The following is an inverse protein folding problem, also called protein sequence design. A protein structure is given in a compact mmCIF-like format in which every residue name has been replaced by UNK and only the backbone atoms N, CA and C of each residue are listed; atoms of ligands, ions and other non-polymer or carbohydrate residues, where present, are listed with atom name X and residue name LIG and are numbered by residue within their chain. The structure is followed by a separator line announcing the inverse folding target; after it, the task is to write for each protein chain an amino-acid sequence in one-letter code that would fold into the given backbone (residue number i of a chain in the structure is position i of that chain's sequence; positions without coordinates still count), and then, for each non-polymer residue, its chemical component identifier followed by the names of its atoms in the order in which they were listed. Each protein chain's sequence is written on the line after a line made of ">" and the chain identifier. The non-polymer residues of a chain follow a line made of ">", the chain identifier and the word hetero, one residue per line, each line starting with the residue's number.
data_IF_411264470461
#
_entry.id   IF_411264470461
#
_cell.length_a   1.000
_cell.length_b   1.000
_cell.length_c   1.000
_cell.angle_alpha   90.00
_cell.angle_beta   90.00
_cell.angle_gamma   90.00
#
_symmetry.space_group_name_H-M   'P 1'
#
loop_
_entity.id
_entity.type
_entity.pdbx_description
1 polymer ?
2 non-polymer ?
3 water ?
#
# COMPACT_ATOMS: atom_id res chain seq x y z
N UNK A 19 -18.07 -0.07 3.60
CA UNK A 19 -17.75 -0.77 4.84
C UNK A 19 -17.56 0.21 5.99
N UNK A 20 -18.12 -0.13 7.15
CA UNK A 20 -17.94 0.68 8.35
C UNK A 20 -16.91 0.02 9.26
N UNK A 21 -15.66 0.49 9.20
CA UNK A 21 -14.57 -0.12 9.96
C UNK A 21 -14.53 0.33 11.42
N UNK A 22 -15.47 1.17 11.81
CA UNK A 22 -15.60 1.54 13.22
C UNK A 22 -16.24 0.39 13.98
N UNK A 23 -17.02 -0.42 13.26
CA UNK A 23 -17.72 -1.55 13.86
C UNK A 23 -17.23 -2.88 13.26
N UNK A 24 -17.06 -2.91 11.95
CA UNK A 24 -16.62 -4.11 11.23
C UNK A 24 -15.11 -4.31 11.42
N UNK A 25 -14.69 -5.56 11.58
CA UNK A 25 -13.29 -5.87 11.77
C UNK A 25 -12.53 -5.79 10.45
N UNK A 26 -11.86 -4.65 10.26
CA UNK A 26 -11.17 -4.36 9.01
C UNK A 26 -9.66 -4.55 9.04
N UNK A 27 -9.10 -4.96 7.90
CA UNK A 27 -7.66 -4.94 7.75
C UNK A 27 -7.33 -4.60 6.30
N UNK A 28 -6.29 -3.80 6.13
CA UNK A 28 -5.88 -3.32 4.81
C UNK A 28 -4.63 -4.03 4.32
N UNK A 29 -4.77 -4.79 3.24
CA UNK A 29 -3.61 -5.39 2.56
C UNK A 29 -2.94 -4.30 1.74
N UNK A 30 -1.62 -4.14 1.91
CA UNK A 30 -0.89 -3.13 1.15
C UNK A 30 0.36 -3.74 0.51
N UNK A 31 0.69 -3.23 -0.68
CA UNK A 31 1.82 -3.75 -1.45
C UNK A 31 2.72 -2.63 -1.89
N UNK A 32 4.00 -2.71 -1.54
CA UNK A 32 4.97 -1.66 -1.86
C UNK A 32 5.85 -2.00 -3.05
N UNK A 33 6.34 -0.95 -3.71
CA UNK A 33 7.52 -0.99 -4.60
C UNK A 33 7.19 -1.39 -6.04
N UNK A 34 5.91 -1.67 -6.31
CA UNK A 34 5.48 -1.94 -7.67
C UNK A 34 5.23 -0.66 -8.43
N UNK A 35 4.63 -0.76 -9.62
CA UNK A 35 4.25 -2.00 -10.29
C UNK A 35 5.46 -2.74 -10.89
N UNK A 36 5.26 -4.02 -11.19
CA UNK A 36 6.31 -4.81 -11.80
C UNK A 36 5.69 -5.99 -12.52
N UNK A 37 6.52 -6.99 -12.83
CA UNK A 37 6.10 -8.11 -13.67
C UNK A 37 5.09 -9.03 -12.99
N UNK A 38 4.93 -8.88 -11.68
CA UNK A 38 4.00 -9.75 -10.95
C UNK A 38 2.69 -9.06 -10.60
N UNK A 39 2.60 -7.76 -10.85
CA UNK A 39 1.45 -6.98 -10.41
C UNK A 39 0.14 -7.45 -11.03
N UNK A 40 0.16 -7.77 -12.32
CA UNK A 40 -1.09 -8.21 -12.95
C UNK A 40 -1.58 -9.56 -12.45
N UNK A 41 -0.65 -10.49 -12.17
CA UNK A 41 -1.03 -11.76 -11.57
C UNK A 41 -1.61 -11.52 -10.19
N UNK A 42 -1.01 -10.57 -9.47
CA UNK A 42 -1.49 -10.18 -8.16
C UNK A 42 -2.91 -9.63 -8.25
N UNK A 43 -3.15 -8.77 -9.23
CA UNK A 43 -4.47 -8.19 -9.43
C UNK A 43 -5.48 -9.26 -9.85
N UNK A 44 -5.02 -10.23 -10.63
CA UNK A 44 -5.87 -11.34 -11.04
C UNK A 44 -6.34 -12.11 -9.81
N UNK A 45 -5.41 -12.42 -8.91
CA UNK A 45 -5.74 -13.19 -7.71
C UNK A 45 -6.69 -12.41 -6.80
N UNK A 46 -6.42 -11.12 -6.63
CA UNK A 46 -7.27 -10.27 -5.81
C UNK A 46 -8.69 -10.21 -6.40
N UNK A 47 -8.77 -10.11 -7.72
CA UNK A 47 -10.04 -10.12 -8.42
C UNK A 47 -10.81 -11.41 -8.17
N UNK A 48 -10.11 -12.54 -8.23
CA UNK A 48 -10.75 -13.85 -8.07
C UNK A 48 -11.42 -13.99 -6.71
N UNK A 49 -10.94 -13.27 -5.71
CA UNK A 49 -11.57 -13.34 -4.40
C UNK A 49 -12.19 -12.01 -3.97
N UNK A 50 -12.52 -11.18 -4.97
CA UNK A 50 -13.26 -9.94 -4.76
C UNK A 50 -12.66 -9.11 -3.63
N UNK A 51 -11.35 -8.91 -3.68
CA UNK A 51 -10.65 -8.25 -2.59
C UNK A 51 -9.88 -7.04 -3.09
N UNK A 52 -10.09 -5.88 -2.44
CA UNK A 52 -9.34 -4.67 -2.76
C UNK A 52 -8.04 -4.60 -1.98
N UNK A 53 -7.08 -3.87 -2.53
CA UNK A 53 -5.81 -3.66 -1.85
C UNK A 53 -5.32 -2.25 -2.14
N UNK A 54 -4.27 -1.85 -1.44
CA UNK A 54 -3.68 -0.53 -1.65
C UNK A 54 -2.24 -0.72 -2.13
N UNK A 55 -1.92 -0.10 -3.25
CA UNK A 55 -0.61 -0.24 -3.87
C UNK A 55 0.18 1.04 -3.72
N UNK A 56 1.24 1.00 -2.93
CA UNK A 56 2.13 2.15 -2.82
C UNK A 56 3.20 2.05 -3.89
N UNK A 57 3.00 2.81 -4.96
CA UNK A 57 3.79 2.61 -6.17
C UNK A 57 5.02 3.50 -6.26
N UNK A 58 6.06 2.98 -6.88
CA UNK A 58 7.26 3.76 -7.18
C UNK A 58 7.08 4.50 -8.49
N UNK A 59 7.22 5.83 -8.46
CA UNK A 59 7.00 6.64 -9.64
C UNK A 59 7.82 6.20 -10.85
N UNK A 60 9.06 5.81 -10.61
CA UNK A 60 9.94 5.36 -11.68
C UNK A 60 9.35 4.13 -12.40
N UNK A 61 8.64 3.29 -11.65
CA UNK A 61 8.05 2.07 -12.19
C UNK A 61 6.73 2.36 -12.89
N UNK A 62 6.08 3.44 -12.48
CA UNK A 62 4.74 3.78 -12.96
C UNK A 62 4.75 4.12 -14.44
N UNK A 63 5.79 4.81 -14.87
CA UNK A 63 5.99 5.17 -16.28
C UNK A 63 5.80 3.98 -17.22
N UNK A 64 6.31 2.83 -16.80
CA UNK A 64 6.30 1.62 -17.61
C UNK A 64 4.97 0.87 -17.54
N UNK A 65 4.13 1.21 -16.56
CA UNK A 65 2.93 0.42 -16.31
C UNK A 65 1.61 1.20 -16.27
N UNK A 66 1.32 2.00 -17.31
CA UNK A 66 0.10 2.81 -17.25
C UNK A 66 -1.19 1.99 -17.23
N UNK A 67 -1.27 0.94 -18.04
CA UNK A 67 -2.48 0.13 -18.10
C UNK A 67 -2.73 -0.61 -16.79
N UNK A 68 -1.64 -1.02 -16.13
CA UNK A 68 -1.75 -1.70 -14.86
C UNK A 68 -2.27 -0.77 -13.76
N UNK A 69 -1.86 0.50 -13.79
CA UNK A 69 -2.42 1.45 -12.83
C UNK A 69 -3.89 1.72 -13.12
N UNK A 70 -4.25 1.74 -14.40
CA UNK A 70 -5.65 1.90 -14.75
C UNK A 70 -6.45 0.71 -14.21
N UNK A 71 -5.86 -0.48 -14.21
CA UNK A 71 -6.51 -1.65 -13.62
C UNK A 71 -6.81 -1.42 -12.15
N UNK A 72 -5.86 -0.84 -11.44
CA UNK A 72 -6.02 -0.61 -10.01
C UNK A 72 -7.23 0.28 -9.73
N UNK A 73 -7.37 1.35 -10.49
CA UNK A 73 -8.51 2.24 -10.36
C UNK A 73 -9.80 1.53 -10.77
N UNK A 74 -9.77 0.89 -11.94
CA UNK A 74 -10.95 0.24 -12.51
C UNK A 74 -11.48 -0.89 -11.64
N UNK A 75 -10.60 -1.57 -10.90
CA UNK A 75 -11.01 -2.77 -10.19
C UNK A 75 -11.11 -2.59 -8.67
N UNK A 76 -11.16 -1.34 -8.22
CA UNK A 76 -11.54 -1.05 -6.85
C UNK A 76 -10.41 -0.87 -5.86
N UNK A 77 -9.17 -0.84 -6.36
CA UNK A 77 -8.02 -0.70 -5.49
C UNK A 77 -7.68 0.76 -5.25
N UNK A 78 -6.74 1.01 -4.35
CA UNK A 78 -6.26 2.35 -4.07
C UNK A 78 -4.80 2.50 -4.44
N UNK A 79 -4.46 3.60 -5.10
CA UNK A 79 -3.07 3.90 -5.42
C UNK A 79 -2.51 4.93 -4.44
N UNK A 80 -1.40 4.58 -3.80
CA UNK A 80 -0.67 5.50 -2.95
C UNK A 80 0.71 5.78 -3.53
N UNK A 81 1.35 6.83 -3.04
CA UNK A 81 2.71 7.15 -3.48
C UNK A 81 3.76 6.49 -2.58
N UNK A 82 4.81 5.94 -3.20
CA UNK A 82 5.95 5.42 -2.46
C UNK A 82 7.22 6.20 -2.81
N UNK A 83 7.02 7.45 -3.26
CA UNK A 83 8.04 8.34 -3.87
C UNK A 83 8.49 7.82 -5.24
N UNK A 84 9.45 8.51 -5.85
CA UNK A 84 9.78 8.24 -7.25
C UNK A 84 10.82 7.15 -7.40
N UNK A 85 11.94 7.28 -6.70
CA UNK A 85 13.02 6.31 -6.84
C UNK A 85 13.44 5.68 -5.52
N UNK A 86 12.50 5.62 -4.57
CA UNK A 86 12.63 4.88 -3.33
C UNK A 86 13.78 5.35 -2.44
N UNK A 87 13.98 6.67 -2.38
CA UNK A 87 14.97 7.21 -1.48
C UNK A 87 14.36 7.50 -0.11
N UNK A 88 15.14 7.26 0.94
CA UNK A 88 14.82 7.68 2.30
C UNK A 88 14.63 9.20 2.28
N UNK A 89 13.42 9.67 2.56
CA UNK A 89 13.13 11.10 2.40
C UNK A 89 13.89 11.93 3.43
N UNK A 90 14.32 11.31 4.53
CA UNK A 90 15.02 12.06 5.57
C UNK A 90 16.46 12.36 5.15
N UNK A 91 16.88 11.77 4.04
CA UNK A 91 18.20 12.05 3.47
C UNK A 91 18.17 13.25 2.54
N UNK A 92 16.97 13.76 2.27
CA UNK A 92 16.81 14.73 1.19
C UNK A 92 16.61 16.17 1.65
N UNK A 93 16.84 17.09 0.73
CA UNK A 93 16.54 18.50 0.93
C UNK A 93 15.06 18.75 0.72
N UNK A 94 14.62 19.97 0.99
CA UNK A 94 13.24 20.35 0.76
C UNK A 94 12.88 20.13 -0.71
N UNK A 95 13.76 20.54 -1.61
CA UNK A 95 13.50 20.39 -3.04
C UNK A 95 13.60 18.92 -3.46
N UNK A 96 14.49 18.16 -2.81
CA UNK A 96 14.60 16.74 -3.08
C UNK A 96 13.31 16.01 -2.74
N UNK A 97 12.73 16.36 -1.61
CA UNK A 97 11.43 15.81 -1.21
C UNK A 97 10.33 16.27 -2.17
N UNK A 98 10.40 17.52 -2.61
CA UNK A 98 9.46 18.04 -3.61
C UNK A 98 9.48 17.20 -4.89
N UNK A 99 10.67 16.89 -5.38
CA UNK A 99 10.82 16.07 -6.57
C UNK A 99 10.20 14.69 -6.37
N UNK A 100 10.53 14.03 -5.26
CA UNK A 100 10.02 12.69 -5.01
C UNK A 100 8.49 12.65 -5.00
N UNK A 101 7.88 13.64 -4.38
CA UNK A 101 6.41 13.72 -4.35
C UNK A 101 5.85 14.06 -5.74
N UNK A 102 6.31 15.17 -6.30
CA UNK A 102 5.73 15.70 -7.53
C UNK A 102 5.99 14.83 -8.75
N UNK A 103 7.17 14.22 -8.84
CA UNK A 103 7.45 13.35 -9.97
C UNK A 103 6.58 12.11 -9.94
N UNK A 104 6.28 11.64 -8.74
CA UNK A 104 5.46 10.43 -8.59
C UNK A 104 4.02 10.75 -8.93
N UNK A 105 3.55 11.90 -8.47
CA UNK A 105 2.18 12.34 -8.76
C UNK A 105 1.97 12.48 -10.25
N UNK A 106 2.94 13.05 -10.95
CA UNK A 106 2.79 13.25 -12.39
C UNK A 106 2.68 11.90 -13.09
N UNK A 107 3.51 10.95 -12.67
CA UNK A 107 3.51 9.63 -13.26
C UNK A 107 2.16 8.94 -13.06
N UNK A 108 1.64 9.00 -11.84
CA UNK A 108 0.35 8.40 -11.52
C UNK A 108 -0.78 9.09 -12.28
N UNK A 109 -0.72 10.42 -12.38
CA UNK A 109 -1.78 11.13 -13.09
C UNK A 109 -1.73 10.77 -14.58
N UNK A 110 -0.54 10.75 -15.16
CA UNK A 110 -0.41 10.43 -16.57
C UNK A 110 -0.88 9.00 -16.86
N UNK A 111 -0.60 8.09 -15.93
CA UNK A 111 -0.92 6.69 -16.09
C UNK A 111 -2.41 6.38 -15.89
N UNK A 112 -3.00 6.93 -14.84
CA UNK A 112 -4.34 6.50 -14.43
C UNK A 112 -5.35 7.63 -14.27
N UNK A 113 -4.89 8.88 -14.43
CA UNK A 113 -5.79 10.02 -14.37
C UNK A 113 -6.25 10.36 -12.97
N UNK A 114 -5.59 9.80 -11.97
CA UNK A 114 -5.92 10.10 -10.58
C UNK A 114 -4.71 10.64 -9.84
N UNK A 115 -4.97 11.26 -8.70
CA UNK A 115 -3.94 11.71 -7.80
C UNK A 115 -3.97 10.84 -6.55
N UNK A 116 -2.81 10.37 -6.07
CA UNK A 116 -2.83 9.60 -4.82
C UNK A 116 -3.28 10.49 -3.68
N UNK A 117 -3.82 9.89 -2.61
CA UNK A 117 -4.29 10.66 -1.49
C UNK A 117 -3.52 10.29 -0.23
N UNK A 118 -2.56 9.39 -0.38
CA UNK A 118 -1.75 8.89 0.72
C UNK A 118 -0.33 8.63 0.22
N UNK A 119 0.64 8.67 1.14
CA UNK A 119 2.03 8.38 0.79
C UNK A 119 2.64 7.51 1.88
N UNK A 120 3.45 6.53 1.46
CA UNK A 120 4.20 5.71 2.42
C UNK A 120 5.68 6.00 2.21
N UNK A 121 6.37 6.44 3.27
CA UNK A 121 7.78 6.77 3.09
C UNK A 121 8.63 5.51 3.00
N UNK A 122 9.56 5.47 2.04
CA UNK A 122 10.49 4.33 1.91
C UNK A 122 11.17 3.98 3.22
N UNK A 123 11.24 2.68 3.52
CA UNK A 123 11.88 2.16 4.72
C UNK A 123 11.18 2.61 6.00
N UNK A 124 10.02 3.24 5.85
CA UNK A 124 9.28 3.77 6.99
C UNK A 124 9.92 5.00 7.60
N UNK A 125 10.93 5.54 6.93
CA UNK A 125 11.72 6.62 7.48
C UNK A 125 11.05 7.97 7.25
N UNK A 126 10.81 8.70 8.34
CA UNK A 126 10.17 10.01 8.27
C UNK A 126 10.47 10.81 9.53
N UNK A 127 10.00 12.05 9.56
CA UNK A 127 10.22 12.91 10.71
C UNK A 127 9.42 14.18 10.53
N UNK A 128 8.94 14.75 11.64
CA UNK A 128 8.05 15.91 11.60
C UNK A 128 8.53 17.03 10.69
N UNK A 129 9.83 17.28 10.70
CA UNK A 129 10.40 18.36 9.89
C UNK A 129 10.33 18.06 8.39
N UNK A 130 10.31 16.77 8.04
CA UNK A 130 10.18 16.37 6.64
C UNK A 130 8.73 16.19 6.25
N UNK A 131 7.95 15.60 7.14
CA UNK A 131 6.58 15.20 6.85
C UNK A 131 5.70 16.40 6.51
N UNK A 132 6.05 17.55 7.08
CA UNK A 132 5.28 18.77 6.85
C UNK A 132 5.28 19.18 5.37
N UNK A 133 6.20 18.62 4.60
CA UNK A 133 6.32 18.91 3.17
C UNK A 133 5.49 17.97 2.32
N UNK A 134 4.88 16.97 2.95
CA UNK A 134 4.13 15.96 2.22
C UNK A 134 2.64 16.24 2.30
N UNK A 135 1.99 16.41 1.14
CA UNK A 135 0.60 16.90 1.06
C UNK A 135 -0.44 15.81 1.32
N UNK A 136 0.01 14.66 1.81
CA UNK A 136 -0.85 13.50 2.05
C UNK A 136 -0.58 12.93 3.43
N UNK A 137 -1.56 12.22 4.00
CA UNK A 137 -1.24 11.45 5.22
C UNK A 137 -0.12 10.46 4.94
N UNK A 138 0.77 10.27 5.90
CA UNK A 138 1.80 9.26 5.78
C UNK A 138 1.27 7.94 6.34
N UNK A 139 1.26 6.90 5.52
CA UNK A 139 0.71 5.63 5.94
C UNK A 139 1.80 4.59 6.12
N UNK A 140 2.02 4.19 7.37
CA UNK A 140 2.98 3.13 7.67
C UNK A 140 2.23 1.81 7.78
N UNK A 141 2.52 1.04 8.81
CA UNK A 141 1.97 -0.31 8.96
C UNK A 141 2.16 -0.82 10.39
N UNK A 142 1.39 -1.82 10.78
CA UNK A 142 1.61 -2.43 12.08
C UNK A 142 2.01 -3.89 11.94
N UNK A 143 1.81 -4.46 10.74
CA UNK A 143 2.23 -5.82 10.48
C UNK A 143 3.20 -5.88 9.30
N UNK A 144 4.46 -6.18 9.60
CA UNK A 144 5.47 -6.35 8.57
C UNK A 144 5.63 -7.85 8.27
N UNK A 145 5.21 -8.28 7.08
CA UNK A 145 5.30 -9.70 6.75
C UNK A 145 6.74 -10.16 6.53
N UNK A 146 7.66 -9.20 6.47
CA UNK A 146 9.08 -9.45 6.25
C UNK A 146 9.34 -10.12 4.89
N UNK A 147 8.41 -9.97 3.96
CA UNK A 147 8.57 -10.67 2.69
C UNK A 147 9.74 -10.10 1.89
N UNK A 148 10.15 -8.89 2.23
CA UNK A 148 11.32 -8.25 1.62
C UNK A 148 12.62 -8.93 2.02
N UNK A 149 12.60 -9.70 3.11
CA UNK A 149 13.78 -10.45 3.52
C UNK A 149 13.73 -11.92 3.11
N UNK A 150 12.60 -12.58 3.35
CA UNK A 150 12.59 -14.04 3.18
C UNK A 150 11.99 -14.50 1.85
N UNK A 151 11.21 -13.63 1.20
CA UNK A 151 10.60 -13.96 -0.09
C UNK A 151 9.86 -15.30 -0.07
N UNK A 152 9.24 -15.61 1.06
CA UNK A 152 8.57 -16.90 1.24
C UNK A 152 7.07 -16.70 1.38
N UNK A 153 6.30 -17.29 0.47
CA UNK A 153 4.85 -17.04 0.47
C UNK A 153 4.16 -17.54 1.74
N UNK A 154 4.53 -18.71 2.24
CA UNK A 154 3.83 -19.23 3.41
C UNK A 154 4.17 -18.44 4.67
N UNK A 155 5.42 -18.01 4.80
CA UNK A 155 5.79 -17.19 5.96
C UNK A 155 5.07 -15.84 5.90
N UNK A 156 4.91 -15.30 4.69
CA UNK A 156 4.15 -14.08 4.50
C UNK A 156 2.73 -14.25 5.03
N UNK A 157 2.08 -15.35 4.63
CA UNK A 157 0.74 -15.65 5.11
C UNK A 157 0.71 -15.82 6.63
N UNK A 158 1.67 -16.57 7.17
CA UNK A 158 1.67 -16.87 8.60
C UNK A 158 1.76 -15.60 9.44
N UNK A 159 2.71 -14.74 9.11
CA UNK A 159 2.91 -13.49 9.87
C UNK A 159 1.71 -12.56 9.71
N UNK A 160 1.22 -12.42 8.49
CA UNK A 160 0.06 -11.57 8.24
C UNK A 160 -1.15 -12.05 9.02
N UNK A 161 -1.40 -13.35 8.99
CA UNK A 161 -2.58 -13.92 9.65
C UNK A 161 -2.49 -13.81 11.16
N UNK A 162 -1.34 -14.16 11.72
CA UNK A 162 -1.21 -14.29 13.16
C UNK A 162 -0.99 -12.96 13.87
N UNK A 163 -0.49 -11.96 13.16
CA UNK A 163 -0.22 -10.66 13.78
C UNK A 163 -1.30 -9.63 13.49
N UNK A 164 -2.13 -9.89 12.48
CA UNK A 164 -3.20 -8.96 12.13
C UNK A 164 -4.21 -8.88 13.26
N UNK A 165 -4.78 -7.69 13.43
CA UNK A 165 -5.82 -7.42 14.40
C UNK A 165 -6.79 -6.44 13.75
N UNK A 166 -7.96 -6.22 14.35
CA UNK A 166 -8.87 -5.23 13.76
C UNK A 166 -8.19 -3.87 13.63
N UNK A 167 -8.24 -3.29 12.42
CA UNK A 167 -7.63 -1.99 12.17
C UNK A 167 -6.22 -2.07 11.62
N UNK A 168 -5.72 -3.29 11.43
CA UNK A 168 -4.34 -3.48 10.96
C UNK A 168 -4.07 -3.10 9.52
N UNK A 169 -2.82 -2.72 9.27
CA UNK A 169 -2.31 -2.46 7.94
C UNK A 169 -1.16 -3.43 7.68
N UNK A 170 -1.32 -4.31 6.70
CA UNK A 170 -0.33 -5.35 6.44
C UNK A 170 0.60 -4.93 5.32
N UNK A 171 1.90 -4.93 5.60
CA UNK A 171 2.93 -4.59 4.62
C UNK A 171 3.44 -5.80 3.87
N UNK A 172 3.27 -5.77 2.55
CA UNK A 172 3.88 -6.74 1.65
C UNK A 172 4.50 -6.00 0.48
N UNK A 173 5.25 -6.73 -0.33
CA UNK A 173 5.94 -6.14 -1.47
C UNK A 173 5.56 -6.80 -2.77
N UNK A 174 5.19 -5.94 -3.71
CA UNK A 174 4.95 -6.31 -5.09
C UNK A 174 6.26 -6.25 -5.88
N UNK A 175 7.21 -7.10 -5.52
CA UNK A 175 8.50 -7.13 -6.20
C UNK A 175 8.91 -8.54 -6.58
N UNK A 176 8.13 -9.51 -6.12
CA UNK A 176 8.59 -10.89 -6.12
C UNK A 176 7.42 -11.87 -6.20
N UNK A 177 7.70 -13.06 -6.73
CA UNK A 177 6.66 -14.06 -6.99
C UNK A 177 5.93 -14.49 -5.74
N UNK A 178 6.61 -14.42 -4.59
CA UNK A 178 6.00 -14.97 -3.38
C UNK A 178 4.73 -14.21 -2.98
N UNK A 179 4.62 -12.93 -3.31
CA UNK A 179 3.38 -12.22 -3.03
C UNK A 179 2.22 -12.75 -3.87
N UNK A 180 2.48 -13.07 -5.13
CA UNK A 180 1.48 -13.68 -5.99
C UNK A 180 1.00 -15.01 -5.41
N UNK A 181 1.96 -15.83 -4.98
CA UNK A 181 1.64 -17.14 -4.43
C UNK A 181 0.99 -17.04 -3.05
N UNK A 182 1.34 -16.01 -2.30
CA UNK A 182 0.80 -15.83 -0.95
C UNK A 182 -0.66 -15.38 -0.96
N UNK A 183 -1.02 -14.51 -1.90
CA UNK A 183 -2.31 -13.83 -1.82
C UNK A 183 -3.54 -14.72 -1.78
N UNK A 184 -3.63 -15.76 -2.64
CA UNK A 184 -4.84 -16.59 -2.57
C UNK A 184 -5.05 -17.16 -1.18
N UNK A 185 -3.99 -17.68 -0.56
CA UNK A 185 -4.09 -18.24 0.77
C UNK A 185 -4.29 -17.16 1.84
N UNK A 186 -3.60 -16.03 1.70
CA UNK A 186 -3.68 -14.97 2.69
C UNK A 186 -5.10 -14.41 2.79
N UNK A 187 -5.72 -14.16 1.65
CA UNK A 187 -7.09 -13.67 1.61
C UNK A 187 -8.05 -14.68 2.24
N UNK A 188 -7.93 -15.93 1.83
CA UNK A 188 -8.79 -16.99 2.36
C UNK A 188 -8.71 -17.06 3.88
N UNK A 189 -7.49 -17.05 4.40
CA UNK A 189 -7.29 -17.17 5.84
C UNK A 189 -7.74 -15.92 6.61
N UNK A 190 -7.53 -14.74 6.04
CA UNK A 190 -7.99 -13.53 6.72
C UNK A 190 -9.52 -13.48 6.74
N UNK A 191 -10.15 -13.88 5.65
CA UNK A 191 -11.61 -14.03 5.63
C UNK A 191 -12.08 -15.04 6.66
N UNK A 192 -11.42 -16.20 6.69
CA UNK A 192 -11.81 -17.26 7.61
C UNK A 192 -11.59 -16.82 9.06
N UNK A 193 -10.68 -15.88 9.25
CA UNK A 193 -10.39 -15.35 10.59
C UNK A 193 -11.35 -14.22 10.98
N UNK A 194 -12.28 -13.89 10.09
CA UNK A 194 -13.35 -12.95 10.38
C UNK A 194 -13.14 -11.52 9.94
N UNK A 195 -12.09 -11.29 9.17
CA UNK A 195 -11.76 -9.94 8.73
C UNK A 195 -12.42 -9.55 7.40
N UNK A 196 -12.66 -8.26 7.26
CA UNK A 196 -13.12 -7.67 6.01
C UNK A 196 -11.95 -6.88 5.44
N UNK A 197 -11.64 -7.11 4.17
CA UNK A 197 -10.45 -6.51 3.57
C UNK A 197 -10.85 -5.24 2.85
N UNK A 198 -10.14 -4.15 3.16
CA UNK A 198 -10.53 -2.82 2.68
C UNK A 198 -9.33 -2.04 2.16
N UNK A 199 -9.59 -0.95 1.44
CA UNK A 199 -8.53 -0.04 1.05
C UNK A 199 -8.15 0.82 2.25
N UNK A 200 -7.00 1.48 2.19
CA UNK A 200 -6.56 2.35 3.26
C UNK A 200 -7.57 3.47 3.50
N UNK A 201 -8.13 3.99 2.41
CA UNK A 201 -9.14 5.03 2.49
C UNK A 201 -10.32 4.58 3.34
N UNK A 202 -10.86 3.40 3.04
CA UNK A 202 -11.97 2.83 3.80
C UNK A 202 -11.60 2.60 5.25
N UNK A 203 -10.38 2.12 5.47
CA UNK A 203 -9.90 1.79 6.81
C UNK A 203 -9.93 3.02 7.71
N UNK A 204 -9.55 4.17 7.17
CA UNK A 204 -9.50 5.40 7.97
C UNK A 204 -10.72 6.28 7.78
N UNK A 205 -11.71 5.80 7.04
CA UNK A 205 -12.92 6.57 6.79
C UNK A 205 -13.63 6.92 8.10
N UNK A 206 -13.83 8.22 8.33
CA UNK A 206 -14.52 8.67 9.52
C UNK A 206 -13.58 9.18 10.60
N UNK A 207 -12.33 8.74 10.56
CA UNK A 207 -11.34 9.17 11.53
C UNK A 207 -10.63 10.43 11.07
N UNK A 208 -9.84 11.04 11.96
CA UNK A 208 -9.12 12.26 11.63
C UNK A 208 -7.82 11.92 10.92
N UNK A 209 -7.92 11.81 9.60
CA UNK A 209 -6.86 11.31 8.73
C UNK A 209 -6.27 12.44 7.90
N UNK A 210 -5.22 13.07 8.39
CA UNK A 210 -4.80 14.35 7.83
C UNK A 210 -3.38 14.35 7.27
N UNK A 211 -3.11 15.19 6.25
CA UNK A 211 -1.78 15.27 5.63
C UNK A 211 -0.67 15.61 6.61
N UNK A 212 0.56 15.23 6.26
CA UNK A 212 1.75 15.54 7.05
C UNK A 212 1.74 14.90 8.43
N UNK A 213 0.89 13.88 8.61
CA UNK A 213 0.88 13.09 9.84
C UNK A 213 1.08 11.63 9.47
N UNK A 214 1.64 10.85 10.39
CA UNK A 214 1.89 9.43 10.12
C UNK A 214 0.92 8.52 10.87
N UNK A 215 0.48 7.46 10.20
CA UNK A 215 -0.49 6.53 10.76
C UNK A 215 -0.06 5.11 10.46
N UNK A 216 -0.13 4.23 11.45
CA UNK A 216 0.28 2.84 11.21
C UNK A 216 -0.85 1.83 11.49
N UNK A 217 -1.96 2.35 12.00
CA UNK A 217 -3.08 1.51 12.43
C UNK A 217 -4.32 2.40 12.53
N UNK A 218 -5.52 1.84 12.38
CA UNK A 218 -6.72 2.67 12.48
C UNK A 218 -6.86 3.22 13.90
X LIG B 1 9.56 0.21 -0.39
#
# INVERSE_FOLDING_TARGET
>A
HHHHHHAGQPEPVATPPAVDCATTKCVALTFDDGPGEYTNRLLDELSEQHTPATFFVLGKNVKKYPKTLKRMVDEGHQIGSHTFDHKDITKLTAEGIEHEVQWTDEAIEQAAGVKPQILRPPYGAHGAVYDRLIPYPLVLWDVDTLDWKHHDPQKTVRIALEEAKPGSIILMHDIHESSVKAVPQLVSKLHDAGYTLVTVDQLFAGTDFKPAKAYDHRFKTNP
>B hetero
1 NI NI
#
